data_IF_715519245663
#
_entry.id   IF_715519245663
#
_cell.length_a   1.000
_cell.length_b   1.000
_cell.length_c   1.000
_cell.angle_alpha   90.00
_cell.angle_beta   90.00
_cell.angle_gamma   90.00
#
_symmetry.space_group_name_H-M   'P 1'
#
loop_
_entity.id
_entity.type
_entity.pdbx_description
1 polymer ?
#
# COMPACT_ATOMS: atom_id res chain seq x y z
N UNK A 1 -0.68 -11.98 -30.65
CA UNK A 1 -0.61 -12.60 -29.36
C UNK A 1 0.69 -13.96 -29.03
N UNK A 2 1.26 -13.68 -28.22
CA UNK A 2 2.40 -13.68 -27.42
C UNK A 2 2.42 -14.53 -25.87
N UNK A 3 3.48 -15.79 -26.24
CA UNK A 3 3.15 -16.44 -25.11
C UNK A 3 3.82 -15.58 -23.72
N UNK A 4 4.71 -14.56 -23.93
CA UNK A 4 5.36 -13.69 -22.68
C UNK A 4 3.91 -13.09 -22.43
N UNK A 5 3.54 -12.16 -22.62
CA UNK A 5 2.15 -11.92 -22.57
C UNK A 5 1.12 -12.24 -21.22
N UNK A 6 0.97 -13.78 -21.71
CA UNK A 6 0.09 -14.29 -20.64
C UNK A 6 1.03 -14.80 -19.83
N UNK A 7 2.15 -14.97 -19.61
CA UNK A 7 2.60 -15.01 -18.13
C UNK A 7 2.42 -13.52 -17.56
N UNK A 8 2.76 -12.90 -18.14
CA UNK A 8 2.66 -10.94 -17.60
C UNK A 8 1.06 -11.51 -17.00
N UNK A 9 -0.29 -11.25 -18.06
CA UNK A 9 -1.54 -11.21 -17.47
C UNK A 9 -1.72 -12.24 -15.86
N UNK A 10 -0.74 -13.27 -16.02
CA UNK A 10 -1.44 -14.22 -14.94
C UNK A 10 -0.66 -13.38 -13.36
N UNK A 11 0.34 -12.71 -13.57
CA UNK A 11 1.21 -12.29 -12.44
C UNK A 11 0.42 -10.83 -12.57
N UNK A 12 -0.20 -10.08 -12.98
CA UNK A 12 -1.31 -8.96 -12.98
C UNK A 12 -2.42 -9.56 -12.22
N UNK A 13 -2.95 -10.41 -12.65
CA UNK A 13 -4.09 -11.08 -12.31
C UNK A 13 -4.37 -11.87 -10.77
N UNK A 14 -3.02 -12.01 -10.61
CA UNK A 14 -2.80 -12.75 -8.85
C UNK A 14 -2.27 -11.29 -8.24
N UNK A 15 -2.06 -10.41 -8.97
CA UNK A 15 -1.28 -9.52 -8.28
C UNK A 15 -2.52 -8.25 -7.56
N UNK A 16 -3.29 -8.33 -8.47
CA UNK A 16 -4.74 -7.75 -8.07
C UNK A 16 -5.80 -8.13 -7.19
N UNK A 17 -5.52 -9.29 -7.03
CA UNK A 17 -6.60 -9.89 -6.11
C UNK A 17 -7.07 -9.06 -4.76
N UNK A 18 -6.37 -8.44 -4.01
CA UNK A 18 -6.48 -7.68 -2.89
C UNK A 18 -6.28 -5.94 -2.98
N UNK A 19 -6.91 -5.59 -4.65
CA UNK A 19 -6.45 -4.49 -5.12
C UNK A 19 -7.54 -4.03 -4.90
N UNK A 20 -8.43 -3.87 -3.85
CA UNK A 20 -9.75 -3.27 -3.77
C UNK A 20 -10.33 -2.10 -2.82
N UNK A 21 -10.75 -0.70 -3.25
CA UNK A 21 -11.28 0.28 -2.56
C UNK A 21 -11.78 1.10 -3.04
N UNK A 22 -11.93 2.29 -2.36
CA UNK A 22 -12.15 4.01 -3.61
C UNK A 22 -10.71 4.87 -2.89
N UNK A 23 -10.90 5.24 -4.06
CA UNK A 23 -9.62 6.72 -4.32
C UNK A 23 -10.85 7.72 -4.35
N UNK A 24 -10.43 8.73 -3.60
CA UNK A 24 -10.98 10.12 -3.42
C UNK A 24 -10.18 11.25 -4.63
N UNK A 25 -10.61 11.60 -5.44
CA UNK A 25 -10.04 12.58 -6.51
C UNK A 25 -10.72 13.69 -6.66
N UNK A 26 -9.67 14.43 -6.69
CA UNK A 26 -9.97 16.42 -6.81
C UNK A 26 -9.39 16.87 -8.69
N UNK A 27 -10.18 16.83 -9.29
CA UNK A 27 -10.14 16.93 -10.49
C UNK A 27 -10.05 18.27 -10.97
N UNK A 28 -8.87 19.96 -11.55
CA UNK A 28 -8.66 21.06 -11.41
C UNK A 28 -7.59 21.33 -12.39
N UNK A 29 -8.14 21.91 -13.48
CA UNK A 29 -7.73 22.75 -14.64
C UNK A 29 -6.54 21.44 -15.10
N UNK A 30 -6.92 20.49 -15.78
CA UNK A 30 -6.50 19.82 -16.51
C UNK A 30 -5.89 18.46 -15.71
N UNK A 31 -5.43 18.58 -13.76
CA UNK A 31 -4.77 17.84 -13.56
C UNK A 31 -6.31 16.67 -12.35
N UNK A 32 -5.09 15.70 -11.94
CA UNK A 32 -6.01 15.19 -10.83
C UNK A 32 -5.08 14.40 -9.39
N UNK A 33 -5.71 14.83 -9.14
CA UNK A 33 -4.97 15.05 -7.35
C UNK A 33 -5.87 14.05 -6.38
N UNK A 34 -4.85 13.36 -6.13
CA UNK A 34 -5.50 12.21 -4.73
C UNK A 34 -5.97 12.84 -3.70
N UNK A 35 -6.49 12.85 -2.91
CA UNK A 35 -7.73 13.38 -1.88
C UNK A 35 -7.73 12.39 -0.93
N UNK A 36 -7.90 11.06 -0.99
CA UNK A 36 -8.02 10.16 0.04
C UNK A 36 -8.33 8.91 -0.63
N UNK A 37 -8.10 7.43 0.15
CA UNK A 37 -8.08 5.86 -0.28
C UNK A 37 -8.73 5.74 1.40
N UNK A 38 -9.78 4.61 0.83
CA UNK A 38 -10.14 3.50 2.07
C UNK A 38 -10.04 2.39 1.36
N UNK A 39 -9.78 1.08 2.10
CA UNK A 39 -9.80 -0.15 1.77
C UNK A 39 -10.22 -1.19 2.56
N UNK A 40 -11.11 -2.15 2.29
CA UNK A 40 -11.59 -3.03 2.79
C UNK A 40 -10.25 -4.31 3.36
N UNK A 41 -9.23 -3.83 2.57
CA UNK A 41 -8.09 -4.32 2.74
C UNK A 41 -6.99 -4.06 2.12
N UNK A 42 -6.85 -2.99 3.06
CA UNK A 42 -5.78 -2.10 3.56
C UNK A 42 -4.81 -2.70 4.32
N UNK A 43 -3.34 -2.73 3.95
CA UNK A 43 -2.15 -2.84 4.31
C UNK A 43 -2.07 -2.00 5.75
N UNK A 44 -2.10 -0.77 5.03
CA UNK A 44 -2.53 0.56 5.98
C UNK A 44 -2.98 -0.12 7.53
N UNK A 45 -2.36 0.35 8.58
CA UNK A 45 -2.89 0.01 10.38
C UNK A 45 -2.75 0.90 11.16
N UNK A 46 -3.50 2.33 11.37
CA UNK A 46 -2.70 3.11 12.00
C UNK A 46 -2.64 3.17 13.65
N UNK A 47 -2.74 1.64 14.18
CA UNK A 47 -2.00 1.80 15.17
C UNK A 47 -0.68 1.64 15.26
N UNK A 48 -0.04 1.31 14.12
CA UNK A 48 1.63 0.82 14.10
C UNK A 48 2.23 2.68 13.59
N UNK A 49 1.27 3.19 12.60
CA UNK A 49 1.77 4.13 12.21
C UNK A 49 1.85 5.74 13.17
N UNK A 50 0.39 5.55 14.18
CA UNK A 50 0.46 6.83 15.08
C UNK A 50 1.89 6.80 15.90
N UNK A 51 2.10 8.02 16.77
CA UNK A 51 3.04 8.18 17.30
C UNK A 51 1.89 7.97 18.84
N UNK A 52 0.96 8.15 18.80
CA UNK A 52 0.24 8.23 19.99
C UNK A 52 -0.07 6.55 21.07
N UNK A 53 0.28 5.20 19.88
CA UNK A 53 0.14 4.10 20.61
C UNK A 53 1.53 3.32 21.07
N UNK A 54 2.05 3.41 22.08
CA UNK A 54 3.28 3.31 22.47
C UNK A 54 3.55 1.53 23.13
N UNK A 55 2.56 0.88 22.51
CA UNK A 55 2.95 -0.69 23.08
C UNK A 55 2.61 -1.90 21.61
N UNK A 56 2.22 -0.79 20.11
CA UNK A 56 2.51 -2.10 19.06
C UNK A 56 3.69 -2.31 18.45
N UNK A 57 4.36 -1.18 18.40
CA UNK A 57 6.07 -1.42 18.10
C UNK A 57 7.22 -1.42 18.79
N UNK A 58 7.69 -2.57 19.00
CA UNK A 58 9.56 -2.69 19.49
C UNK A 58 9.93 -1.41 19.32
N UNK A 59 10.42 -0.68 19.47
CA UNK A 59 11.45 0.31 18.72
C UNK A 59 13.23 -0.14 18.99
N UNK A 60 13.24 -1.15 19.86
CA UNK A 60 14.22 -1.55 19.57
C UNK A 60 14.94 -2.28 18.53
N UNK A 61 13.78 -2.92 17.98
CA UNK A 61 14.20 -3.58 16.59
C UNK A 61 14.36 -2.56 15.89
N UNK A 62 14.14 -1.90 15.99
CA UNK A 62 15.02 -0.75 14.63
C UNK A 62 16.39 -0.56 14.51
N UNK A 63 16.81 -0.69 16.26
CA UNK A 63 18.44 -0.24 16.18
C UNK A 63 19.14 -1.44 15.66
N UNK A 64 18.51 -2.39 15.56
CA UNK A 64 18.97 -4.39 14.96
C UNK A 64 19.01 -3.73 13.42
N UNK A 65 18.08 -3.56 12.74
CA UNK A 65 17.71 -3.31 11.44
C UNK A 65 18.63 -1.80 10.81
N UNK A 66 19.32 -1.04 11.79
CA UNK A 66 19.69 0.44 11.49
C UNK A 66 21.29 -0.23 10.91
N UNK A 67 21.45 -1.32 12.13
CA UNK A 67 23.00 -1.79 12.38
C UNK A 67 23.36 -2.96 10.79
N UNK A 68 22.37 -3.95 11.02
CA UNK A 68 22.45 -4.77 9.47
C UNK A 68 22.66 -4.12 7.97
N UNK A 69 21.69 -3.38 7.64
CA UNK A 69 21.54 -3.20 6.46
C UNK A 69 22.36 -1.50 6.40
#
# INVERSE_FOLDING_TARGET
>A
FSPEREMLQALIDRSQENVTGTVRLKLFKGNVIVVGRKSPKSLYDEAFATFEADQVYDQRDAQGFIKLN
#
